data_IF_546399729204
#
_entry.id   IF_546399729204
#
_cell.length_a   1.000
_cell.length_b   1.000
_cell.length_c   1.000
_cell.angle_alpha   90.00
_cell.angle_beta   90.00
_cell.angle_gamma   90.00
#
_symmetry.space_group_name_H-M   'P 1'
#
loop_
_entity.id
_entity.type
_entity.pdbx_description
1 polymer ?
#
# COMPACT_ATOMS: atom_id res chain seq x y z
N UNK A 1 8.23 11.55 -31.65
CA UNK A 1 7.23 10.67 -31.76
C UNK A 1 6.98 9.73 -30.76
N UNK A 2 6.82 9.83 -29.49
CA UNK A 2 7.11 8.52 -28.74
C UNK A 2 5.64 7.52 -28.83
N UNK A 3 6.53 6.18 -29.29
CA UNK A 3 6.04 5.41 -29.49
C UNK A 3 5.27 4.57 -27.58
N UNK A 4 3.90 4.61 -28.18
CA UNK A 4 2.84 4.26 -26.81
C UNK A 4 2.89 2.81 -27.09
N UNK A 5 3.75 2.05 -27.07
CA UNK A 5 3.17 0.37 -26.90
C UNK A 5 2.57 0.31 -26.52
N UNK A 6 1.22 -0.05 -26.73
CA UNK A 6 -0.44 -1.30 -26.87
C UNK A 6 0.32 -1.63 -25.88
N UNK A 7 -0.24 -1.68 -24.28
CA UNK A 7 0.08 -2.94 -23.58
C UNK A 7 -0.66 -4.33 -24.83
N UNK A 8 -0.05 -5.12 -25.17
CA UNK A 8 -0.60 -6.53 -25.44
C UNK A 8 -0.93 -7.04 -23.59
N UNK A 9 -2.54 -7.89 -24.79
CA UNK A 9 -3.46 -8.48 -23.25
C UNK A 9 -2.54 -9.76 -22.71
N UNK A 10 -1.44 -9.73 -22.58
CA UNK A 10 -0.34 -11.10 -22.29
C UNK A 10 0.55 -10.72 -21.39
N UNK A 11 0.47 -9.24 -21.03
CA UNK A 11 1.79 -8.32 -20.18
C UNK A 11 1.27 -8.95 -18.49
N UNK A 12 2.22 -10.02 -17.37
CA UNK A 12 1.51 -10.41 -16.29
C UNK A 12 1.81 -8.91 -15.37
N UNK A 13 0.83 -9.12 -14.30
CA UNK A 13 0.91 -7.90 -13.29
C UNK A 13 2.86 -8.29 -12.46
N UNK A 14 3.30 -9.57 -12.62
CA UNK A 14 4.86 -9.49 -12.11
C UNK A 14 5.71 -8.97 -13.02
N UNK A 15 5.42 -8.61 -14.47
CA UNK A 15 6.42 -8.31 -15.53
C UNK A 15 6.29 -6.93 -15.52
N UNK A 16 5.59 -6.24 -15.27
CA UNK A 16 5.39 -4.65 -15.65
C UNK A 16 6.05 -3.46 -14.18
N UNK A 17 6.38 -2.59 -13.88
CA UNK A 17 6.75 -1.55 -13.12
C UNK A 17 5.88 -1.80 -11.81
N UNK A 18 6.17 -1.78 -10.90
CA UNK A 18 5.77 -2.25 -9.37
C UNK A 18 5.91 -0.57 -8.78
N UNK A 19 5.18 0.28 -7.89
CA UNK A 19 5.53 1.02 -7.02
C UNK A 19 4.84 0.96 -6.05
N UNK A 20 6.08 0.99 -4.95
CA UNK A 20 5.82 0.26 -3.73
C UNK A 20 5.44 1.70 -3.14
N UNK A 21 4.76 1.81 -2.15
CA UNK A 21 3.77 2.62 -1.10
C UNK A 21 3.92 2.39 0.22
N UNK A 22 3.95 3.44 1.29
CA UNK A 22 3.86 3.53 2.70
C UNK A 22 3.61 4.62 3.29
N UNK A 23 3.23 4.74 4.32
CA UNK A 23 3.15 5.89 5.01
C UNK A 23 3.59 5.73 6.16
N UNK A 24 3.99 6.85 7.28
CA UNK A 24 3.84 6.77 8.65
C UNK A 24 2.96 8.19 9.17
N UNK A 25 2.42 7.94 9.93
CA UNK A 25 1.69 8.84 10.67
C UNK A 25 0.95 8.79 11.76
N UNK A 26 0.02 9.87 12.85
CA UNK A 26 0.44 10.34 13.84
C UNK A 26 -0.54 9.13 14.25
N UNK A 27 -1.17 8.15 13.85
CA UNK A 27 -1.86 7.28 14.80
C UNK A 27 -2.79 5.99 13.54
N UNK A 28 -4.23 5.35 13.74
CA UNK A 28 -4.80 4.21 13.38
C UNK A 28 -5.65 4.54 12.48
N UNK A 29 -5.67 5.66 12.94
CA UNK A 29 -7.18 5.79 11.98
C UNK A 29 -7.39 6.55 10.69
N UNK A 30 -7.48 6.07 9.68
CA UNK A 30 -6.75 6.83 8.61
C UNK A 30 -7.99 7.90 7.74
N UNK A 31 -8.89 7.85 8.61
CA UNK A 31 -9.96 9.37 8.34
C UNK A 31 -9.60 10.55 9.49
N UNK A 32 -8.60 10.20 10.31
CA UNK A 32 -8.70 11.16 11.07
C UNK A 32 -7.47 11.39 11.24
N UNK A 33 -6.47 10.76 11.18
CA UNK A 33 -4.87 10.56 11.42
C UNK A 33 -4.25 11.54 10.06
N UNK A 34 -2.89 11.53 10.37
CA UNK A 34 -2.49 12.85 9.31
C UNK A 34 -0.78 12.01 9.22
N UNK A 35 -0.87 12.67 7.79
CA UNK A 35 0.60 12.03 6.75
C UNK A 35 1.62 12.58 7.96
N UNK A 36 2.66 11.91 8.33
CA UNK A 36 4.02 12.36 8.97
C UNK A 36 5.39 12.03 8.04
N UNK A 37 5.37 10.75 7.23
CA UNK A 37 6.57 10.77 6.54
C UNK A 37 5.44 9.54 5.10
N UNK A 38 5.72 9.55 4.00
CA UNK A 38 5.85 8.78 2.54
C UNK A 38 6.71 8.14 1.86
N UNK A 39 6.72 6.83 2.22
CA UNK A 39 7.89 6.56 0.68
C UNK A 39 7.74 5.94 0.12
N UNK A 40 8.02 6.14 -1.52
CA UNK A 40 7.54 4.99 -2.83
C UNK A 40 9.07 5.06 -3.36
N UNK A 41 8.66 3.63 -3.83
CA UNK A 41 9.54 2.78 -4.37
C UNK A 41 9.76 2.25 -5.88
N UNK A 42 10.08 2.65 -6.74
CA UNK A 42 9.67 2.11 -8.13
C UNK A 42 10.62 1.04 -8.56
N UNK A 43 10.07 0.35 -8.94
CA UNK A 43 10.75 -0.78 -9.17
C UNK A 43 10.09 -1.40 -10.43
N UNK A 44 11.04 -1.37 -11.53
CA UNK A 44 11.10 -1.08 -12.80
C UNK A 44 10.70 -2.60 -13.30
N UNK A 45 11.37 -3.88 -13.07
CA UNK A 45 10.99 -5.19 -13.60
C UNK A 45 10.62 -6.00 -12.72
N UNK A 46 8.94 -5.15 -11.78
CA UNK A 46 8.50 -6.27 -11.25
C UNK A 46 9.29 -7.57 -10.35
N UNK A 47 8.62 -8.36 -11.01
CA UNK A 47 9.33 -9.52 -9.51
C UNK A 47 10.42 -10.06 -10.07
N UNK A 48 11.45 -9.42 -11.09
CA UNK A 48 12.53 -10.13 -11.79
C UNK A 48 13.71 -9.86 -10.37
N UNK A 49 14.61 -10.66 -10.43
CA UNK A 49 15.75 -10.46 -9.17
C UNK A 49 17.03 -9.17 -9.92
N UNK A 50 18.05 -8.69 -9.59
CA UNK A 50 19.04 -8.52 -9.80
C UNK A 50 18.51 -6.77 -10.59
N UNK A 51 17.88 -6.42 -9.50
CA UNK A 51 17.36 -4.80 -9.98
C UNK A 51 17.58 -3.35 -8.69
N UNK A 52 17.32 -2.27 -9.45
CA UNK A 52 17.71 -1.37 -8.78
C UNK A 52 16.88 -0.81 -8.37
N UNK A 53 16.32 -0.41 -7.21
CA UNK A 53 14.72 -0.01 -6.71
C UNK A 53 15.36 1.60 -6.59
N UNK A 54 14.31 2.58 -7.22
CA UNK A 54 14.26 4.04 -7.34
C UNK A 54 13.51 4.62 -6.47
N UNK A 55 14.21 5.02 -4.93
CA UNK A 55 13.64 5.14 -3.71
C UNK A 55 13.14 7.22 -3.60
N UNK A 56 12.36 7.27 -3.07
CA UNK A 56 11.96 8.84 -2.91
C UNK A 56 10.98 8.39 -1.80
N UNK A 57 11.69 9.97 -0.35
CA UNK A 57 10.85 9.46 1.03
C UNK A 57 10.45 11.07 0.89
N UNK A 58 9.40 11.44 1.30
CA UNK A 58 9.03 12.75 2.30
C UNK A 58 8.69 12.63 3.48
N UNK A 59 9.32 13.45 4.36
CA UNK A 59 8.94 14.37 5.49
C UNK A 59 7.62 15.43 5.82
N UNK A 60 7.01 15.52 6.13
CA UNK A 60 5.73 16.53 6.25
C UNK A 60 5.50 17.08 7.82
N UNK A 61 5.39 18.09 8.05
CA UNK A 61 4.93 18.77 8.91
C UNK A 61 3.05 18.64 8.59
N UNK A 62 2.61 18.02 9.80
CA UNK A 62 1.34 17.65 9.96
C UNK A 62 0.55 18.71 10.13
N UNK A 63 1.31 19.77 10.55
CA UNK A 63 0.37 20.34 11.30
C UNK A 63 -0.28 20.23 13.08
N UNK A 64 -0.54 19.08 13.28
CA UNK A 64 -0.88 18.66 14.20
C UNK A 64 0.43 17.97 15.15
N UNK A 65 -0.21 17.63 16.99
CA UNK A 65 0.96 16.80 17.58
C UNK A 65 0.81 15.61 17.14
N UNK A 66 2.26 14.57 17.11
CA UNK A 66 2.70 13.71 16.57
C UNK A 66 2.16 12.95 18.10
N UNK A 67 1.72 11.90 18.50
CA UNK A 67 1.52 11.06 19.59
C UNK A 67 2.37 10.45 19.91
N UNK A 68 3.24 10.30 21.25
CA UNK A 68 4.37 9.78 21.55
C UNK A 68 4.39 8.71 21.20
N UNK A 69 3.20 7.70 21.25
CA UNK A 69 2.98 6.21 21.04
C UNK A 69 3.54 6.13 19.57
N UNK A 70 2.89 7.02 18.45
CA UNK A 70 3.19 7.15 17.32
C UNK A 70 5.20 7.48 16.68
N UNK A 71 5.45 8.56 17.53
CA UNK A 71 6.99 8.86 17.47
C UNK A 71 7.90 7.57 18.10
N UNK A 72 6.98 6.88 18.74
CA UNK A 72 7.72 5.46 19.26
C UNK A 72 7.83 4.45 18.38
N UNK A 73 6.95 4.37 17.50
CA UNK A 73 7.02 3.59 16.09
C UNK A 73 7.98 4.03 15.15
N UNK A 74 8.12 4.96 14.83
CA UNK A 74 8.08 5.75 13.35
C UNK A 74 10.09 6.32 13.47
N UNK A 75 9.90 7.00 14.79
CA UNK A 75 11.00 7.59 15.12
C UNK A 75 11.01 9.04 15.01
N UNK A 76 10.33 9.55 14.40
CA UNK A 76 9.91 10.95 13.90
C UNK A 76 9.38 11.76 14.94
N UNK A 77 10.01 12.69 15.59
CA UNK A 77 9.21 13.53 16.71
C UNK A 77 8.50 15.14 16.22
N UNK A 78 7.78 15.59 17.30
CA UNK A 78 7.68 17.30 16.60
C UNK A 78 8.27 18.06 16.24
N UNK A 79 9.08 18.08 16.90
CA UNK A 79 10.72 19.03 16.27
C UNK A 79 11.09 18.41 15.83
N UNK A 80 11.22 16.97 15.14
CA UNK A 80 11.68 16.79 13.36
C UNK A 80 10.63 17.41 12.35
N UNK A 81 9.70 17.02 12.61
CA UNK A 81 8.55 17.49 11.44
C UNK A 81 8.50 18.70 11.40
N UNK A 82 8.49 19.52 12.97
CA UNK A 82 8.43 20.86 12.56
C UNK A 82 9.58 21.72 11.80
N UNK A 83 10.76 21.21 12.41
CA UNK A 83 12.11 22.15 12.02
C UNK A 83 12.71 21.39 10.36
N UNK A 84 11.97 20.24 10.32
CA UNK A 84 12.35 19.04 8.45
C UNK A 84 11.73 18.86 7.75
N UNK A 85 10.13 19.07 8.55
CA UNK A 85 9.12 18.70 7.60
C UNK A 85 8.90 19.77 6.66
N UNK A 86 8.70 19.38 5.48
CA UNK A 86 8.03 19.92 4.33
C UNK A 86 6.47 20.45 4.93
N UNK A 87 5.80 21.50 4.03
CA UNK A 87 4.91 21.71 4.19
C UNK A 87 3.96 20.61 3.45
N UNK A 88 2.56 20.66 4.35
CA UNK A 88 1.89 19.27 4.20
C UNK A 88 1.40 18.95 2.66
N UNK A 89 0.76 20.25 2.50
CA UNK A 89 0.11 20.22 0.82
C UNK A 89 0.76 19.64 -0.23
N UNK A 90 2.54 20.46 -0.16
CA UNK A 90 3.53 20.31 -0.92
C UNK A 90 3.53 18.44 -1.35
N UNK A 91 3.44 17.98 -0.14
CA UNK A 91 4.00 16.30 -0.16
C UNK A 91 2.95 15.58 -0.50
N UNK A 92 1.29 16.46 -0.19
CA UNK A 92 0.37 15.53 -0.75
C UNK A 92 0.19 15.36 -2.12
N UNK A 93 0.93 16.26 -2.62
CA UNK A 93 0.07 16.96 -4.26
C UNK A 93 1.37 16.42 -4.72
N UNK A 94 2.51 16.01 -4.16
CA UNK A 94 3.58 15.38 -4.93
C UNK A 94 3.43 14.09 -4.86
N UNK A 95 3.00 13.31 -3.41
CA UNK A 95 2.69 11.20 -3.86
C UNK A 95 1.89 11.46 -4.59
N UNK A 96 0.81 11.91 -3.87
CA UNK A 96 -0.54 11.99 -5.14
C UNK A 96 -0.54 12.06 -6.70
N UNK A 97 -0.20 13.16 -7.02
CA UNK A 97 0.25 13.26 -8.64
C UNK A 97 1.45 12.25 -9.11
N UNK A 98 2.25 11.49 -8.08
CA UNK A 98 3.14 10.09 -8.62
C UNK A 98 2.12 8.70 -8.56
N UNK A 99 1.47 8.77 -7.83
CA UNK A 99 0.70 7.87 -7.70
C UNK A 99 -0.14 7.45 -8.92
N UNK A 100 -0.87 8.92 -9.27
CA UNK A 100 -2.05 9.03 -10.28
C UNK A 100 -0.89 8.99 -11.36
N UNK A 101 -0.27 9.61 -12.09
CA UNK A 101 0.82 9.37 -13.28
C UNK A 101 1.42 8.07 -13.34
N UNK A 102 1.69 7.03 -11.98
CA UNK A 102 1.94 5.57 -12.44
C UNK A 102 0.42 4.63 -12.80
N UNK A 103 -0.58 5.05 -12.30
CA UNK A 103 -1.79 4.64 -12.37
C UNK A 103 -2.26 4.70 -14.07
N UNK A 104 -1.96 6.09 -14.92
CA UNK A 104 -2.59 6.57 -15.76
C UNK A 104 -1.43 6.01 -16.73
N UNK A 105 -0.25 4.87 -16.49
CA UNK A 105 0.49 4.22 -17.34
C UNK A 105 0.06 3.05 -17.44
N UNK A 106 -1.44 2.13 -16.17
CA UNK A 106 -1.52 1.21 -16.10
C UNK A 106 -0.59 0.35 -15.68
N UNK A 107 0.25 0.80 -14.84
CA UNK A 107 0.43 0.28 -13.62
C UNK A 107 0.39 0.06 -12.18
N UNK A 108 0.74 -0.73 -11.48
CA UNK A 108 0.11 -1.32 -10.60
C UNK A 108 0.90 -0.62 -9.39
N UNK A 109 0.19 0.01 -8.30
CA UNK A 109 1.09 0.54 -6.94
C UNK A 109 0.67 -0.48 -6.01
N UNK A 110 1.63 -0.83 -5.69
CA UNK A 110 1.63 -2.13 -4.42
C UNK A 110 1.65 -1.20 -2.79
N UNK A 111 1.38 -1.56 -1.74
CA UNK A 111 0.82 -1.55 -0.70
C UNK A 111 0.52 -2.39 0.92
N UNK A 112 1.56 -2.69 1.28
CA UNK A 112 1.16 -3.75 2.75
C UNK A 112 -0.20 -3.21 3.50
N UNK A 113 -1.21 -3.81 3.74
CA UNK A 113 -2.70 -3.65 3.87
C UNK A 113 -2.85 -1.65 3.37
N UNK A 114 -3.22 -1.96 2.15
CA UNK A 114 -3.32 -0.84 1.29
C UNK A 114 -4.17 0.44 1.48
N UNK A 115 -5.51 -0.58 2.21
CA UNK A 115 -6.83 0.01 2.03
C UNK A 115 -6.46 1.17 3.62
N UNK A 116 -5.76 1.03 3.95
CA UNK A 116 -5.25 2.27 5.14
C UNK A 116 -3.98 3.22 4.10
N UNK A 117 -3.46 2.85 3.86
CA UNK A 117 -2.43 3.99 3.29
C UNK A 117 -3.43 5.04 1.98
N UNK A 118 -4.08 3.93 1.27
CA UNK A 118 -4.91 5.32 0.37
C UNK A 118 -5.89 5.61 0.73
N UNK A 119 -6.66 5.44 1.83
CA UNK A 119 -7.81 6.12 2.71
C UNK A 119 -7.31 7.51 3.03
N UNK A 120 -5.55 7.10 3.70
CA UNK A 120 -5.46 8.03 4.84
C UNK A 120 -5.13 9.56 3.56
N UNK A 121 -4.34 8.99 2.85
CA UNK A 121 -3.96 9.52 1.30
C UNK A 121 -5.30 10.96 0.82
N UNK A 122 -6.34 10.01 0.79
CA UNK A 122 -7.63 10.51 -0.30
C UNK A 122 -8.13 11.52 0.81
N UNK A 123 -7.88 11.07 2.40
CA UNK A 123 -8.74 12.02 3.83
C UNK A 123 -7.96 13.14 3.60
N UNK A 124 -6.89 13.41 3.82
CA UNK A 124 -5.77 14.09 3.37
C UNK A 124 -6.20 15.33 2.43
N UNK A 125 -6.01 14.68 1.30
CA UNK A 125 -6.38 15.44 0.24
C UNK A 125 -7.64 15.86 0.44
N UNK A 126 -8.56 15.43 0.13
CA UNK A 126 -10.03 16.24 0.67
C UNK A 126 -9.84 17.07 1.75
N UNK A 127 -9.36 17.07 2.63
CA UNK A 127 -9.28 17.47 4.07
C UNK A 127 -8.30 19.31 3.44
N UNK A 128 -7.52 19.12 2.58
CA UNK A 128 -6.33 19.95 2.42
C UNK A 128 -7.22 20.59 0.68
N UNK A 129 -8.42 20.50 0.45
CA UNK A 129 -9.42 20.71 -0.68
C UNK A 129 -8.59 20.55 -2.29
N UNK A 130 -7.53 19.43 -2.21
CA UNK A 130 -6.59 18.96 -3.13
C UNK A 130 -7.06 18.00 -4.33
N UNK A 131 -8.19 17.95 -4.02
CA UNK A 131 -8.86 16.83 -5.16
C UNK A 131 -8.62 15.12 -4.26
N UNK A 132 -9.45 14.38 -4.38
CA UNK A 132 -9.80 12.97 -4.22
C UNK A 132 -8.99 12.42 -5.27
N UNK A 133 -8.69 11.25 -5.22
CA UNK A 133 -8.36 10.35 -6.39
C UNK A 133 -9.35 9.86 -7.13
N UNK A 134 -10.40 9.51 -6.35
CA UNK A 134 -11.76 9.90 -7.33
C UNK A 134 -12.05 11.06 -8.91
N UNK A 135 -11.70 12.53 -7.92
CA UNK A 135 -11.44 13.27 -8.85
C UNK A 135 -10.13 13.70 -9.74
N UNK A 136 -9.11 13.26 -9.12
CA UNK A 136 -7.53 13.35 -10.02
C UNK A 136 -7.46 12.30 -10.99
N UNK A 137 -8.39 10.68 -10.79
CA UNK A 137 -7.77 9.68 -11.70
C UNK A 137 -8.74 10.03 -13.12
N UNK A 138 -10.22 10.28 -12.60
CA UNK A 138 -11.29 10.56 -13.76
C UNK A 138 -11.49 8.92 -13.96
N UNK A 139 -11.46 8.61 -15.42
CA UNK A 139 -12.01 7.36 -15.76
C UNK A 139 -10.52 6.56 -15.43
N UNK A 140 -9.83 6.78 -14.93
CA UNK A 140 -8.13 5.58 -14.72
C UNK A 140 -8.56 4.65 -14.00
N UNK A 141 -7.95 3.76 -13.98
CA UNK A 141 -8.45 2.79 -12.55
C UNK A 141 -7.35 2.76 -12.03
N UNK A 142 -7.85 2.71 -10.39
CA UNK A 142 -6.85 2.55 -9.49
C UNK A 142 -6.59 0.78 -9.20
N UNK A 143 -5.41 0.65 -9.87
CA UNK A 143 -4.72 -0.50 -9.91
C UNK A 143 -4.14 -0.63 -8.91
N UNK A 144 -4.24 -1.14 -7.96
CA UNK A 144 -3.11 -1.54 -6.24
C UNK A 144 -3.05 -3.15 -6.18
N UNK A 145 -2.28 -3.41 -5.96
CA UNK A 145 -1.54 -4.87 -4.86
C UNK A 145 -1.32 -5.15 -4.08
N UNK A 146 -1.96 -5.69 -3.15
CA UNK A 146 -1.66 -5.85 -1.24
C UNK A 146 -1.40 -7.47 -0.93
N UNK A 147 -0.04 -7.59 -0.37
CA UNK A 147 0.44 -8.83 0.01
C UNK A 147 -0.46 -9.16 0.84
N UNK A 148 -0.84 -8.51 1.54
CA UNK A 148 -1.77 -8.96 2.90
C UNK A 148 -3.11 -9.32 1.81
N UNK A 149 -3.86 -8.82 1.45
CA UNK A 149 -4.93 -9.34 0.94
C UNK A 149 -4.46 -10.74 0.29
N UNK A 150 -3.69 -10.89 -0.77
CA UNK A 150 -3.16 -12.45 -1.55
C UNK A 150 -2.62 -12.93 -0.73
N UNK A 151 -1.90 -12.79 0.67
CA UNK A 151 -1.59 -13.76 1.75
C UNK A 151 -3.13 -14.58 2.12
N UNK A 152 -3.92 -13.94 2.88
CA UNK A 152 -5.32 -14.30 3.11
C UNK A 152 -6.13 -15.28 1.87
N UNK A 153 -6.07 -14.64 1.27
CA UNK A 153 -6.76 -15.42 -0.50
C UNK A 153 -6.18 -16.30 -0.47
N UNK A 154 -4.77 -16.64 -0.66
CA UNK A 154 -4.07 -17.68 -1.04
C UNK A 154 -3.38 -18.82 0.00
N UNK A 155 -3.05 -18.15 1.09
CA UNK A 155 -2.46 -18.84 2.06
C UNK A 155 -3.42 -18.86 3.42
N UNK A 156 -4.95 -18.96 2.79
CA UNK A 156 -5.98 -18.95 3.56
C UNK A 156 -5.81 -19.33 5.30
N UNK A 157 -5.12 -20.92 5.35
CA UNK A 157 -5.28 -20.86 6.95
C UNK A 157 -3.98 -21.28 7.25
N UNK A 158 -2.72 -20.47 6.72
CA UNK A 158 -1.31 -20.17 7.32
C UNK A 158 -1.85 -19.51 9.13
N UNK A 159 -1.26 -20.41 9.76
CA UNK A 159 -1.20 -20.03 11.01
C UNK A 159 -0.20 -18.81 11.54
N UNK A 160 -0.69 -17.83 12.39
CA UNK A 160 0.47 -16.94 13.14
C UNK A 160 -0.34 -15.85 12.80
N UNK A 161 0.73 -14.57 13.07
CA UNK A 161 0.03 -13.15 12.60
C UNK A 161 0.87 -12.87 11.16
N UNK A 162 -0.09 -11.82 10.44
CA UNK A 162 -0.31 -11.07 9.14
C UNK A 162 0.66 -10.19 9.19
N UNK A 163 1.15 -9.39 10.06
CA UNK A 163 2.31 -8.46 9.85
C UNK A 163 2.74 -8.17 8.89
N UNK A 164 3.35 -7.59 8.15
CA UNK A 164 4.71 -7.16 7.08
C UNK A 164 5.66 -8.19 7.89
N UNK A 165 6.33 -8.07 9.16
CA UNK A 165 7.20 -8.64 9.72
C UNK A 165 7.50 -10.30 10.16
N UNK A 166 6.10 -10.51 10.52
CA UNK A 166 5.58 -12.08 10.56
C UNK A 166 5.46 -13.06 9.10
N UNK A 167 5.02 -12.03 7.99
CA UNK A 167 5.03 -12.38 7.06
C UNK A 167 6.58 -12.81 6.23
N UNK A 168 7.44 -12.12 6.19
CA UNK A 168 8.28 -11.32 5.39
C UNK A 168 9.06 -12.92 5.20
N UNK A 169 9.58 -13.47 6.76
CA UNK A 169 10.61 -14.99 6.71
C UNK A 169 9.56 -16.44 6.30
N UNK A 170 8.44 -16.12 6.33
CA UNK A 170 7.42 -17.04 5.75
C UNK A 170 7.46 -17.45 3.95
N UNK A 171 7.68 -16.17 3.44
CA UNK A 171 8.17 -15.66 2.07
C UNK A 171 9.49 -15.70 1.78
N UNK A 172 10.43 -16.32 2.86
CA UNK A 172 11.99 -16.13 3.03
C UNK A 172 12.51 -14.92 2.05
N UNK A 173 11.97 -13.65 3.07
CA UNK A 173 12.39 -12.33 2.79
C UNK A 173 13.15 -11.94 4.15
N UNK A 174 14.25 -11.72 4.16
CA UNK A 174 14.82 -11.47 5.71
C UNK A 174 13.85 -10.10 6.03
N UNK A 175 13.42 -10.30 7.70
CA UNK A 175 13.13 -9.09 8.22
C UNK A 175 14.27 -8.53 8.87
N UNK A 176 14.74 -7.20 8.29
CA UNK A 176 15.89 -6.60 8.50
C UNK A 176 15.19 -6.05 10.35
N UNK A 177 15.91 -6.10 11.56
CA UNK A 177 15.77 -5.61 13.22
C UNK A 177 15.50 -3.91 12.88
N UNK A 178 15.96 -3.56 11.90
CA UNK A 178 16.24 -1.91 11.44
C UNK A 178 14.98 -1.44 11.05
N UNK A 179 13.83 -2.17 10.55
CA UNK A 179 12.58 -1.78 9.75
C UNK A 179 12.20 -1.38 10.97
N UNK A 180 11.78 0.18 10.56
CA UNK A 180 10.02 0.81 10.61
C UNK A 180 10.62 2.15 10.42
N UNK A 181 11.07 2.74 9.44
CA UNK A 181 11.18 3.72 8.24
C UNK A 181 10.14 3.13 6.91
N UNK A 182 9.46 4.15 6.46
CA UNK A 182 8.89 4.05 5.26
C UNK A 182 9.16 3.25 4.04
N UNK A 183 10.48 4.14 3.72
CA UNK A 183 11.19 3.01 2.77
C UNK A 183 11.59 1.27 3.23
N UNK A 184 11.76 1.08 4.24
CA UNK A 184 12.21 -0.74 4.04
C UNK A 184 11.30 -1.14 4.24
N UNK A 185 10.22 -0.81 4.91
CA UNK A 185 8.75 -1.57 4.48
C UNK A 185 8.04 -1.64 3.55
N UNK A 186 8.60 -0.41 2.70
CA UNK A 186 8.18 -0.87 0.85
C UNK A 186 8.89 -1.64 0.08
N UNK A 187 10.25 -1.39 0.43
CA UNK A 187 11.00 -2.69 0.16
C UNK A 187 10.89 -4.13 0.05
N UNK A 188 10.31 -4.41 1.36
CA UNK A 188 10.66 -5.57 2.29
C UNK A 188 9.01 -5.91 1.46
N UNK A 189 8.29 -5.21 1.48
CA UNK A 189 6.46 -5.42 0.84
C UNK A 189 6.89 -6.14 -0.57
N UNK A 190 7.30 -5.31 -1.56
CA UNK A 190 8.10 -5.46 -2.43
C UNK A 190 8.88 -6.94 -2.83
N UNK A 191 9.34 -7.77 -1.96
CA UNK A 191 10.42 -8.55 -1.89
C UNK A 191 9.29 -9.52 -1.28
N UNK A 192 8.40 -9.47 -0.38
CA UNK A 192 7.21 -10.21 -0.14
C UNK A 192 6.65 -10.48 -1.46
N UNK A 193 6.40 -9.91 -2.21
CA UNK A 193 5.28 -9.78 -3.43
C UNK A 193 5.66 -10.24 -4.25
N UNK A 194 7.23 -10.18 -4.70
CA UNK A 194 8.12 -10.86 -5.77
C UNK A 194 8.61 -12.24 -5.38
N UNK A 195 8.63 -13.23 -4.15
CA UNK A 195 8.20 -14.10 -3.87
C UNK A 195 6.83 -14.81 -3.67
N UNK A 196 5.50 -13.86 -3.99
CA UNK A 196 4.33 -14.88 -3.77
C UNK A 196 4.11 -14.46 -5.21
N UNK A 197 4.62 -14.26 -6.28
CA UNK A 197 4.77 -14.22 -7.57
C UNK A 197 5.25 -15.70 -8.20
N UNK A 198 6.34 -15.99 -7.46
CA UNK A 198 7.06 -17.49 -7.82
C UNK A 198 6.29 -17.97 -7.34
N UNK A 199 5.91 -18.13 -5.89
CA UNK A 199 5.57 -19.44 -5.04
C UNK A 199 3.64 -19.70 -5.72
N UNK A 200 3.11 -18.75 -6.12
CA UNK A 200 1.43 -18.89 -6.34
C UNK A 200 0.90 -19.10 -7.92
N UNK A 201 0.96 -19.91 -8.85
CA UNK A 201 0.99 -20.14 -10.07
C UNK A 201 -0.77 -19.49 -10.26
N UNK A 202 -1.55 -19.75 -9.14
CA UNK A 202 -2.67 -19.67 -9.92
C UNK A 202 -3.12 -17.92 -10.23
N UNK A 203 -2.05 -16.86 -9.78
CA UNK A 203 -2.36 -15.70 -10.16
C UNK A 203 -1.28 -14.97 -10.76
N UNK A 204 -0.33 -16.13 -11.08
CA UNK A 204 0.69 -15.71 -12.07
C UNK A 204 0.42 -14.89 -13.38
N UNK A 205 -0.32 -15.68 -14.29
CA UNK A 205 -0.80 -15.53 -15.35
C UNK A 205 -2.00 -14.80 -15.65
N UNK A 206 -2.03 -13.55 -14.38
CA UNK A 206 -3.13 -12.79 -14.56
C UNK A 206 -2.43 -11.11 -14.69
N UNK A 207 -3.04 -10.60 -15.88
CA UNK A 207 -2.73 -8.85 -15.61
C UNK A 207 -3.13 -8.12 -14.25
N UNK A 208 -2.82 -7.12 -14.05
CA UNK A 208 -2.62 -6.18 -13.11
C UNK A 208 -4.10 -5.66 -12.46
N UNK A 209 -4.78 -6.00 -13.85
CA UNK A 209 -6.53 -5.46 -13.63
C UNK A 209 -7.05 -6.40 -13.56
N UNK A 210 -6.78 -7.98 -13.89
CA UNK A 210 -7.38 -9.15 -13.23
C UNK A 210 -6.93 -9.05 -11.77
N UNK A 211 -5.52 -9.26 -11.54
CA UNK A 211 -4.89 -8.74 -9.99
C UNK A 211 -6.02 -8.25 -8.95
N UNK A 212 -5.73 -7.20 -9.64
CA UNK A 212 -6.48 -6.11 -8.84
C UNK A 212 -8.29 -6.81 -8.66
N UNK A 213 -8.83 -7.27 -9.52
CA UNK A 213 -10.36 -7.45 -9.52
C UNK A 213 -10.33 -8.83 -8.47
N UNK A 214 -9.43 -9.77 -8.48
CA UNK A 214 -9.49 -11.07 -8.14
C UNK A 214 -9.12 -10.17 -6.14
N UNK A 215 -8.47 -9.34 -5.88
CA UNK A 215 -8.32 -8.66 -4.44
C UNK A 215 -9.63 -8.10 -4.09
N UNK A 216 -10.63 -7.68 -4.87
CA UNK A 216 -11.68 -6.92 -4.23
C UNK A 216 -12.17 -7.70 -3.83
N UNK A 217 -12.51 -8.86 -4.54
CA UNK A 217 -13.77 -10.21 -4.34
C UNK A 217 -12.94 -10.54 -3.24
N UNK A 218 -11.48 -10.92 -2.85
CA UNK A 218 -11.23 -12.14 -1.97
C UNK A 218 -11.17 -11.31 -0.95
N UNK A 219 -10.84 -9.90 -0.60
CA UNK A 219 -11.35 -9.13 0.67
C UNK A 219 -12.88 -9.04 1.22
N UNK A 220 -13.42 -9.16 0.03
CA UNK A 220 -14.90 -8.85 0.80
C UNK A 220 -14.86 -10.10 1.23
N UNK A 221 -14.92 -11.32 0.68
CA UNK A 221 -15.01 -12.85 1.20
C UNK A 221 -14.50 -13.14 2.54
N UNK A 222 -13.36 -12.51 2.25
CA UNK A 222 -12.52 -12.98 3.85
C UNK A 222 -12.82 -12.00 5.13
N UNK A 223 -13.69 -10.54 4.78
CA UNK A 223 -14.14 -9.67 5.87
C UNK A 223 -15.98 -10.41 6.50
N UNK A 224 -16.12 -10.54 5.08
CA UNK A 224 -17.05 -10.95 5.77
C UNK A 224 -17.01 -12.65 6.78
N UNK A 225 -16.47 -13.48 5.86
CA UNK A 225 -16.47 -14.76 6.76
C UNK A 225 -15.36 -14.64 8.21
N UNK A 226 -14.81 -13.70 8.26
CA UNK A 226 -13.73 -13.31 9.41
C UNK A 226 -14.69 -12.43 10.71
N UNK A 227 -15.47 -11.86 10.08
CA UNK A 227 -16.90 -11.16 10.86
C UNK A 227 -17.48 -12.44 11.76
N UNK A 228 -18.28 -13.25 11.01
CA UNK A 228 -18.62 -14.29 11.11
C UNK A 228 -18.42 -15.08 12.25
N UNK A 229 -16.85 -15.39 12.04
CA UNK A 229 -16.05 -16.28 12.76
C UNK A 229 -15.97 -15.06 13.95
N UNK A 230 -15.54 -14.25 14.19
CA UNK A 230 -15.08 -13.65 15.62
C UNK A 230 -16.98 -13.37 16.25
N UNK A 231 -17.80 -13.26 15.34
CA UNK A 231 -19.13 -13.49 15.81
C UNK A 231 -19.43 -14.46 16.37
N UNK A 232 -19.46 -15.81 16.59
CA UNK A 232 -19.46 -17.39 16.75
C UNK A 232 -18.61 -17.65 18.22
N UNK A 233 -17.51 -16.95 18.07
CA UNK A 233 -17.02 -16.19 18.72
C UNK A 233 -17.13 -15.17 20.12
N UNK A 234 -18.80 -15.08 20.28
CA UNK A 234 -19.37 -14.15 21.15
C UNK A 234 -18.64 -12.66 20.75
N UNK A 235 -18.01 -12.29 19.95
CA UNK A 235 -17.03 -10.83 20.17
C UNK A 235 -17.98 -10.25 19.06
N UNK A 236 -18.08 -8.80 19.73
CA UNK A 236 -18.59 -8.03 18.82
C UNK A 236 -17.63 -7.48 17.25
N UNK A 237 -18.10 -7.86 16.33
CA UNK A 237 -17.11 -7.54 15.09
C UNK A 237 -18.45 -6.68 13.83
N UNK A 238 -17.62 -5.34 13.56
CA UNK A 238 -18.00 -5.64 11.97
C UNK A 238 -16.76 -5.28 11.06
N UNK A 239 -16.29 -6.09 10.15
CA UNK A 239 -15.31 -5.37 9.47
C UNK A 239 -15.72 -5.05 7.98
N UNK A 240 -14.81 -4.07 7.25
CA UNK A 240 -15.45 -3.30 6.15
C UNK A 240 -15.13 -4.12 5.07
N UNK A 241 -15.98 -4.70 4.52
CA UNK A 241 -15.92 -5.11 2.90
C UNK A 241 -15.65 -4.50 1.64
N UNK A 242 -15.03 -3.54 1.92
CA UNK A 242 -14.46 -2.36 0.67
C UNK A 242 -13.28 -2.45 0.79
N UNK A 243 -12.53 -2.52 -0.50
CA UNK A 243 -11.44 -2.67 -0.76
C UNK A 243 -11.05 -2.27 -2.47
N UNK A 244 -9.97 -1.20 -2.61
CA UNK A 244 -9.19 -1.26 -1.44
C UNK A 244 -8.90 0.52 -0.72
N UNK A 245 -10.66 1.06 -0.70
CA UNK A 245 -10.83 2.27 0.13
C UNK A 245 -11.86 1.55 1.15
N UNK A 246 -11.47 2.23 2.20
CA UNK A 246 -12.36 1.93 3.37
C UNK A 246 -13.71 2.77 3.06
N UNK A 247 -14.97 1.97 2.96
CA UNK A 247 -16.33 3.05 3.32
C UNK A 247 -16.42 3.77 3.82
N UNK A 248 -16.83 5.48 3.45
CA UNK A 248 -16.96 6.18 4.65
C UNK A 248 -18.37 6.55 5.03
#
# INVERSE_FOLDING_TARGET
>A
MTHTRGMNSTTTWSEVPWLGFDTETTGVDPTRDRLVTAALVLRLDGARAGREDQVRTWLADPGVEIPAQASAVHGITNDMAKSQGRPIGEVLDEVAATLVEHWRRGFPVVAFNASYDITLLDAELARHNMGTFAQRLDATPMLLIDPLVLDRALDRYRKGKKTLTDMAPVYGVDASADAHTAEVDVQMTLDVLAEMARRFDSVKAMSAGQLHAYQVQAHREWAIDFENFLRSKGREASIDPAWPMLAH
#
